data_IF_507188649691
#
_entry.id   IF_507188649691
#
_cell.length_a   1.000
_cell.length_b   1.000
_cell.length_c   1.000
_cell.angle_alpha   90.00
_cell.angle_beta   90.00
_cell.angle_gamma   90.00
#
_symmetry.space_group_name_H-M   'P 1'
#
loop_
_entity.id
_entity.type
_entity.pdbx_description
1 polymer ?
#
# COMPACT_ATOMS: atom_id res chain seq x y z
N UNK A 1 22.59 -13.94 1.55
CA UNK A 1 21.09 -15.05 2.00
C UNK A 1 20.15 -13.37 2.25
N UNK A 2 19.24 -13.33 1.29
CA UNK A 2 18.64 -11.73 1.54
C UNK A 2 16.95 -12.51 2.34
N UNK A 3 16.40 -12.01 3.29
CA UNK A 3 15.86 -12.24 3.92
C UNK A 3 14.37 -11.64 3.58
N UNK A 4 13.23 -11.83 3.15
CA UNK A 4 12.13 -11.27 2.46
C UNK A 4 11.19 -11.53 3.07
N UNK A 5 9.77 -10.78 3.41
CA UNK A 5 9.18 -11.20 4.51
C UNK A 5 7.73 -10.31 3.67
N UNK A 6 6.74 -11.56 3.87
CA UNK A 6 4.93 -10.87 3.37
C UNK A 6 4.44 -11.40 4.49
N UNK A 7 3.17 -10.54 4.95
CA UNK A 7 2.01 -11.14 5.86
C UNK A 7 0.62 -10.75 5.25
N UNK A 8 0.08 -11.84 4.75
CA UNK A 8 -0.95 -12.32 4.43
C UNK A 8 -2.45 -13.06 4.97
N UNK A 9 -3.26 -12.79 4.64
CA UNK A 9 -4.29 -13.27 5.81
C UNK A 9 -6.04 -13.52 4.50
N UNK A 10 -5.84 -12.41 3.29
CA UNK A 10 -6.81 -13.39 2.50
C UNK A 10 -6.20 -12.83 0.75
N UNK A 11 -4.97 -12.04 0.83
CA UNK A 11 -4.93 -11.43 -0.46
C UNK A 11 -3.70 -13.10 -1.31
N UNK A 12 -4.01 -14.10 -1.35
CA UNK A 12 -2.73 -15.46 -1.60
C UNK A 12 -2.38 -15.20 -2.72
N UNK A 13 -3.18 -14.87 -3.70
CA UNK A 13 -3.27 -14.66 -5.06
C UNK A 13 -2.42 -13.17 -5.52
N UNK A 14 -2.51 -12.54 -4.81
CA UNK A 14 -2.04 -10.72 -4.85
C UNK A 14 -0.79 -11.28 -4.33
N UNK A 15 -0.58 -12.06 -3.46
CA UNK A 15 1.17 -12.40 -3.06
C UNK A 15 1.50 -13.15 -3.60
N UNK A 16 0.98 -14.18 -4.45
CA UNK A 16 1.62 -14.64 -5.55
C UNK A 16 2.71 -14.09 -6.53
N UNK A 17 1.65 -12.85 -7.18
CA UNK A 17 1.54 -12.42 -8.09
C UNK A 17 3.18 -11.45 -7.85
N UNK A 18 3.02 -11.08 -6.08
CA UNK A 18 4.35 -10.32 -6.01
C UNK A 18 5.72 -11.02 -5.62
N UNK A 19 5.54 -12.68 -5.38
CA UNK A 19 6.62 -13.13 -5.51
C UNK A 19 7.07 -13.85 -6.57
N UNK A 20 5.87 -14.07 -7.63
CA UNK A 20 6.97 -14.44 -8.94
C UNK A 20 7.52 -12.83 -9.20
N UNK A 21 7.23 -11.69 -9.44
CA UNK A 21 7.41 -10.41 -9.94
C UNK A 21 8.79 -10.30 -9.54
N UNK A 22 8.67 -10.43 -8.33
CA UNK A 22 10.14 -10.96 -7.12
C UNK A 22 11.44 -11.78 -8.06
N UNK A 23 10.72 -13.30 -7.90
CA UNK A 23 11.86 -14.18 -7.68
C UNK A 23 11.99 -13.51 -9.55
N UNK A 24 11.35 -13.11 -10.74
CA UNK A 24 11.55 -12.96 -12.25
C UNK A 24 13.08 -11.94 -12.06
N UNK A 25 12.78 -10.92 -11.39
CA UNK A 25 13.52 -9.77 -11.47
C UNK A 25 14.87 -10.05 -10.65
N UNK A 26 15.04 -10.79 -9.74
CA UNK A 26 16.11 -11.37 -9.21
C UNK A 26 16.75 -12.69 -9.16
N UNK A 27 17.05 -13.06 -10.00
CA UNK A 27 17.04 -14.73 -10.48
C UNK A 27 18.36 -14.97 -10.08
N UNK A 28 19.02 -14.35 -9.69
CA UNK A 28 20.66 -14.51 -9.53
C UNK A 28 20.45 -14.89 -7.84
N UNK A 29 19.82 -14.13 -7.37
CA UNK A 29 19.58 -13.44 -5.83
C UNK A 29 19.55 -14.64 -4.92
N UNK A 30 19.93 -14.67 -3.82
CA UNK A 30 20.03 -16.01 -2.70
C UNK A 30 18.85 -15.55 -2.20
N UNK A 31 17.12 -15.81 -2.23
CA UNK A 31 16.51 -14.97 -1.15
C UNK A 31 16.08 -16.18 -0.54
N UNK A 32 15.56 -15.99 0.62
CA UNK A 32 14.80 -16.65 1.84
C UNK A 32 13.28 -16.25 2.21
N UNK A 33 12.03 -16.58 1.62
CA UNK A 33 11.10 -15.56 1.52
C UNK A 33 10.31 -16.49 3.08
N UNK A 34 9.96 -15.58 3.86
CA UNK A 34 9.24 -16.07 5.06
C UNK A 34 7.93 -15.42 4.70
N UNK A 35 6.63 -15.99 5.22
CA UNK A 35 5.44 -15.82 4.94
C UNK A 35 4.51 -15.97 6.52
N UNK A 36 3.92 -14.53 7.02
CA UNK A 36 3.51 -14.24 8.57
C UNK A 36 1.97 -14.63 7.95
N UNK A 37 1.29 -15.40 8.21
CA UNK A 37 -0.07 -15.45 8.44
C UNK A 37 -0.66 -16.49 9.93
N UNK A 38 -1.99 -15.83 10.07
CA UNK A 38 -2.98 -16.94 10.35
C UNK A 38 -3.42 -18.09 10.68
N UNK A 39 -3.60 -18.51 9.14
CA UNK A 39 -3.82 -19.64 8.66
C UNK A 39 -3.87 -20.04 6.98
N UNK A 40 -3.10 -20.46 6.42
CA UNK A 40 -3.09 -20.67 4.83
C UNK A 40 -4.01 -22.00 4.40
N UNK A 41 -4.73 -22.26 3.57
CA UNK A 41 -5.18 -23.54 3.82
C UNK A 41 -3.89 -24.17 2.71
N UNK A 42 -4.42 -25.65 2.75
CA UNK A 42 -3.36 -26.69 1.66
C UNK A 42 -3.26 -26.49 0.53
N UNK A 43 -4.23 -25.79 -0.66
CA UNK A 43 -4.58 -25.80 -1.51
C UNK A 43 -3.16 -24.58 -2.06
N UNK A 44 -3.70 -23.58 -1.20
CA UNK A 44 -3.25 -22.38 -1.17
C UNK A 44 -1.42 -22.43 -0.93
N UNK A 45 -1.08 -23.18 -0.17
CA UNK A 45 -0.23 -23.54 0.30
C UNK A 45 0.60 -24.21 -0.62
N UNK A 46 0.31 -25.56 -1.04
CA UNK A 46 1.17 -26.17 -1.92
C UNK A 46 1.45 -25.45 -3.26
N UNK A 47 0.05 -24.46 -3.88
CA UNK A 47 0.38 -23.36 -4.95
C UNK A 47 1.16 -22.59 -4.35
N UNK A 48 1.57 -21.71 -3.48
CA UNK A 48 2.74 -21.07 -3.47
C UNK A 48 3.90 -22.30 -3.48
N UNK A 49 4.06 -23.15 -2.85
CA UNK A 49 5.50 -23.98 -2.91
C UNK A 49 5.80 -24.19 -3.89
N UNK A 50 4.69 -24.91 -5.14
CA UNK A 50 5.07 -24.79 -6.08
C UNK A 50 5.91 -23.57 -7.05
N UNK A 51 5.34 -22.66 -6.59
CA UNK A 51 5.72 -21.35 -7.40
C UNK A 51 7.29 -21.57 -6.90
N UNK A 52 7.75 -21.16 -5.52
CA UNK A 52 9.37 -21.12 -4.83
C UNK A 52 9.46 -22.71 -5.56
N UNK A 53 9.19 -23.82 -5.94
CA UNK A 53 10.18 -24.90 -6.30
C UNK A 53 10.46 -24.22 -7.45
N UNK A 54 9.71 -23.44 -8.66
CA UNK A 54 10.03 -23.44 -10.03
C UNK A 54 11.26 -22.32 -10.11
N UNK A 55 11.15 -21.32 -9.50
CA UNK A 55 12.32 -20.41 -9.13
C UNK A 55 13.75 -21.02 -8.11
N UNK A 56 13.56 -22.49 -7.18
CA UNK A 56 14.73 -23.33 -6.98
C UNK A 56 14.67 -21.93 -5.56
N UNK A 57 13.21 -21.71 -5.05
CA UNK A 57 12.81 -21.20 -3.67
C UNK A 57 12.51 -21.89 -2.98
N UNK A 58 12.62 -21.48 -1.47
CA UNK A 58 12.27 -22.34 -0.15
C UNK A 58 11.37 -20.77 0.63
N UNK A 59 10.10 -21.25 1.18
CA UNK A 59 9.17 -20.68 1.93
C UNK A 59 9.30 -21.17 3.43
N UNK A 60 9.65 -20.03 4.29
CA UNK A 60 8.93 -20.43 5.54
C UNK A 60 7.80 -19.76 6.29
N UNK A 61 6.81 -20.43 6.31
CA UNK A 61 5.56 -20.37 7.03
C UNK A 61 5.69 -20.07 8.33
N UNK A 62 5.31 -19.01 9.01
CA UNK A 62 5.10 -18.31 10.05
C UNK A 62 4.14 -18.24 11.08
N UNK A 63 3.80 -18.59 11.92
CA UNK A 63 2.08 -19.14 12.17
C UNK A 63 2.40 -17.64 13.13
N UNK A 64 1.02 -16.95 13.27
CA UNK A 64 0.85 -15.19 13.96
C UNK A 64 -0.04 -15.49 14.89
N UNK A 65 0.52 -15.06 16.26
CA UNK A 65 -0.54 -15.10 17.66
C UNK A 65 -1.29 -14.93 17.22
N UNK A 66 -2.72 -14.83 16.87
CA UNK A 66 -4.07 -13.65 16.81
C UNK A 66 -4.12 -12.92 18.10
N UNK A 67 -3.72 -13.27 18.95
CA UNK A 67 -4.34 -12.90 20.88
C UNK A 67 -3.55 -11.45 20.87
N UNK A 68 -2.27 -11.42 20.40
CA UNK A 68 -1.57 -10.45 20.18
C UNK A 68 -2.53 -9.18 19.36
N UNK A 69 -3.08 -9.60 18.43
CA UNK A 69 -4.39 -8.56 17.72
C UNK A 69 -5.72 -8.07 18.78
N UNK A 70 -5.71 -8.92 19.49
CA UNK A 70 -7.03 -8.72 20.50
C UNK A 70 -7.44 -6.99 20.65
N UNK A 71 -6.63 -6.48 20.94
CA UNK A 71 -7.13 -4.84 21.36
C UNK A 71 -6.62 -3.86 20.05
N UNK A 72 -6.04 -4.50 18.80
CA UNK A 72 -6.01 -3.42 18.03
C UNK A 72 -7.05 -3.81 16.82
N UNK A 73 -7.18 -2.64 16.98
CA UNK A 73 -8.77 -2.22 15.69
C UNK A 73 -8.22 -1.80 14.37
N UNK A 74 -8.56 -2.74 13.17
CA UNK A 74 -8.45 -2.76 11.61
C UNK A 74 -9.55 -1.60 11.35
N UNK A 75 -9.11 -0.41 10.51
CA UNK A 75 -10.30 0.21 10.10
C UNK A 75 -9.97 0.13 8.69
N UNK A 76 -11.25 0.81 8.19
CA UNK A 76 -11.75 1.08 6.75
C UNK A 76 -11.48 -1.10 5.70
N UNK A 77 -11.07 -0.74 4.80
CA UNK A 77 -10.64 -1.87 4.01
C UNK A 77 -8.86 -2.50 4.04
N UNK A 78 -8.23 -1.81 5.36
CA UNK A 78 -7.20 -2.58 5.66
C UNK A 78 -8.05 -4.08 6.60
N UNK A 79 -7.31 -4.99 6.38
CA UNK A 79 -6.82 -6.46 7.52
C UNK A 79 -6.04 -6.33 8.44
N UNK A 80 -6.42 -7.12 9.69
CA UNK A 80 -5.63 -7.04 10.47
C UNK A 80 -4.06 -7.85 10.04
N UNK A 81 -4.24 -8.32 8.96
CA UNK A 81 -2.84 -8.44 8.67
C UNK A 81 -1.61 -7.01 8.42
N UNK A 82 -2.15 -6.14 8.07
CA UNK A 82 -1.27 -4.99 8.46
C UNK A 82 -0.57 -4.87 9.24
N UNK A 83 -1.21 -5.81 10.63
CA UNK A 83 -0.06 -5.51 11.77
C UNK A 83 0.66 -6.19 12.10
N UNK A 84 0.91 -7.81 11.32
CA UNK A 84 2.10 -8.60 11.21
C UNK A 84 3.17 -8.21 11.40
N UNK A 85 3.72 -6.64 10.27
CA UNK A 85 4.94 -6.14 10.36
C UNK A 85 4.77 -6.02 11.86
N UNK A 86 4.53 -5.21 12.49
CA UNK A 86 4.74 -5.05 13.85
C UNK A 86 5.75 -5.69 14.48
N UNK A 87 5.10 -6.68 14.03
CA UNK A 87 5.88 -8.48 15.01
C UNK A 87 6.78 -9.37 14.41
N UNK A 88 7.46 -8.61 13.59
CA UNK A 88 8.42 -9.22 12.81
C UNK A 88 9.99 -9.64 13.65
N UNK A 89 9.90 -8.92 14.26
CA UNK A 89 11.31 -8.56 15.27
C UNK A 89 11.25 -9.85 16.25
N UNK A 90 9.81 -10.10 16.60
CA UNK A 90 9.54 -11.06 17.81
C UNK A 90 9.72 -12.70 17.04
N UNK A 91 9.00 -12.45 15.66
CA UNK A 91 8.77 -14.27 15.38
C UNK A 91 9.96 -14.68 14.80
N UNK A 92 10.82 -13.90 14.05
CA UNK A 92 12.10 -14.00 13.46
C UNK A 92 13.48 -13.52 14.46
N UNK A 93 13.39 -14.04 15.52
CA UNK A 93 14.47 -13.92 16.64
C UNK A 93 15.37 -13.98 16.36
N UNK A 94 16.35 -14.97 15.22
CA UNK A 94 17.44 -15.37 15.08
C UNK A 94 17.85 -14.47 13.83
N UNK A 95 16.58 -13.55 13.11
CA UNK A 95 17.40 -12.83 11.80
C UNK A 95 17.33 -10.92 12.64
N UNK A 96 19.04 -10.81 12.01
CA UNK A 96 18.74 -8.87 12.68
C UNK A 96 18.32 -8.40 11.09
N UNK A 97 18.07 -8.58 10.19
CA UNK A 97 17.68 -7.84 9.18
C UNK A 97 16.46 -8.31 8.33
N UNK A 98 15.92 -8.00 7.25
CA UNK A 98 14.43 -8.29 6.45
C UNK A 98 14.67 -7.47 5.97
N UNK A 99 13.49 -7.25 4.24
CA UNK A 99 13.03 -6.69 3.58
C UNK A 99 11.60 -6.98 3.55
N UNK A 100 10.85 -6.19 4.44
CA UNK A 100 9.60 -6.04 4.19
C UNK A 100 8.78 -5.60 3.16
N UNK A 101 7.59 -6.22 2.53
CA UNK A 101 6.82 -6.29 1.48
C UNK A 101 5.28 -6.41 1.59
N UNK A 102 4.48 -5.46 1.19
CA UNK A 102 3.02 -5.87 1.37
C UNK A 102 2.90 -6.94 0.28
N UNK A 103 1.38 -7.42 0.22
CA UNK A 103 1.37 -8.31 -1.46
C UNK A 103 0.81 -7.84 -2.73
N UNK A 104 0.34 -6.57 -2.68
CA UNK A 104 -0.35 -5.42 -3.68
C UNK A 104 1.39 -4.72 -4.21
N UNK A 105 2.31 -5.20 -4.44
CA UNK A 105 3.51 -4.96 -5.21
C UNK A 105 3.51 -5.31 -6.43
N UNK A 106 4.74 -5.09 -7.58
CA UNK A 106 5.07 -5.28 -8.43
C UNK A 106 6.62 -5.40 -8.46
N UNK A 107 7.76 -6.38 -8.04
CA UNK A 107 9.08 -5.94 -8.12
C UNK A 107 9.73 -5.86 -9.45
N UNK A 108 10.11 -4.99 -9.76
CA UNK A 108 10.38 -4.62 -11.38
C UNK A 108 12.57 -4.51 -11.02
N UNK A 109 12.69 -4.57 -9.83
CA UNK A 109 14.32 -3.94 -9.28
C UNK A 109 15.03 -5.19 -9.06
N UNK A 110 16.77 -5.31 -8.53
CA UNK A 110 17.21 -6.19 -7.91
C UNK A 110 17.63 -5.86 -6.71
N UNK A 111 16.74 -6.33 -5.91
CA UNK A 111 16.59 -6.29 -5.01
C UNK A 111 17.56 -6.09 -3.46
N UNK A 112 18.89 -6.73 -4.28
CA UNK A 112 20.48 -6.74 -3.41
C UNK A 112 20.51 -5.18 -3.20
N UNK A 113 20.72 -4.24 -3.90
CA UNK A 113 20.46 -3.17 -3.68
C UNK A 113 20.36 -1.89 -2.44
N UNK A 114 18.72 -2.32 -2.54
CA UNK A 114 17.93 -2.37 -1.15
C UNK A 114 18.88 -3.01 0.05
N UNK A 115 18.87 -4.44 -0.21
CA UNK A 115 19.65 -5.09 1.06
C UNK A 115 21.01 -4.78 1.54
N UNK A 116 21.60 -4.30 0.47
CA UNK A 116 23.08 -3.64 0.92
C UNK A 116 22.90 -2.62 1.35
N UNK A 117 21.96 -1.90 1.69
CA UNK A 117 21.67 -0.68 2.48
C UNK A 117 21.97 -0.55 4.33
N UNK A 118 22.93 0.13 4.23
CA UNK A 118 23.12 0.37 5.94
C UNK A 118 22.05 0.93 6.77
N UNK A 119 21.68 0.18 7.72
CA UNK A 119 20.30 0.41 8.11
C UNK A 119 20.74 0.16 10.43
N UNK A 120 22.11 0.29 10.39
CA UNK A 120 23.09 0.02 11.77
C UNK A 120 22.36 0.93 12.89
N UNK A 121 22.19 2.13 12.46
CA UNK A 121 21.53 3.27 13.11
C UNK A 121 20.80 3.54 13.30
N UNK A 122 19.35 2.80 12.57
CA UNK A 122 17.98 2.84 12.26
C UNK A 122 17.14 1.62 12.44
N UNK A 123 15.56 1.77 13.04
CA UNK A 123 15.05 0.74 12.42
C UNK A 123 14.37 0.15 11.42
N UNK A 124 14.41 1.40 10.66
CA UNK A 124 13.80 1.03 8.87
C UNK A 124 14.31 1.96 7.64
N UNK A 125 14.65 1.63 6.77
CA UNK A 125 14.87 2.73 5.73
C UNK A 125 13.26 2.17 4.89
N UNK A 126 13.00 3.22 4.01
CA UNK A 126 11.87 3.34 3.36
C UNK A 126 12.10 4.35 2.88
N UNK A 127 10.25 4.73 1.60
CA UNK A 127 10.10 6.00 1.21
C UNK A 127 9.24 7.29 2.22
N UNK A 128 9.63 8.01 2.14
CA UNK A 128 9.25 9.25 2.95
C UNK A 128 8.58 10.02 2.07
N UNK A 129 7.29 9.97 2.20
CA UNK A 129 6.26 11.07 1.37
C UNK A 129 5.81 12.17 2.46
N UNK A 130 6.62 13.48 1.85
CA UNK A 130 6.51 14.93 2.54
C UNK A 130 5.06 15.09 2.45
N UNK A 131 3.96 14.56 3.24
CA UNK A 131 2.53 15.49 3.22
C UNK A 131 2.77 16.81 4.33
N UNK A 132 2.00 17.98 3.74
CA UNK A 132 1.82 19.37 4.29
C UNK A 132 1.19 19.33 5.51
N UNK A 133 0.54 17.98 5.99
CA UNK A 133 0.02 17.66 7.40
C UNK A 133 0.42 16.91 8.56
N UNK A 134 1.67 16.05 7.99
CA UNK A 134 2.07 14.98 8.50
C UNK A 134 2.57 15.00 9.89
N UNK A 135 3.12 16.20 10.28
CA UNK A 135 3.36 16.93 11.69
C UNK A 135 2.17 16.86 12.55
N UNK A 136 1.13 17.26 11.74
CA UNK A 136 -0.14 17.78 12.94
C UNK A 136 -0.71 16.30 12.85
N UNK A 137 -0.66 15.36 11.80
CA UNK A 137 -1.41 14.19 12.30
C UNK A 137 -0.76 13.22 12.75
N UNK A 138 0.76 12.90 12.73
CA UNK A 138 2.08 12.31 13.96
C UNK A 138 1.60 13.25 15.19
N UNK A 139 1.11 14.08 15.29
CA UNK A 139 2.16 15.24 16.29
C UNK A 139 2.97 15.01 16.89
N UNK A 140 3.90 14.87 15.74
CA UNK A 140 5.61 14.83 16.11
C UNK A 140 6.33 15.89 15.09
N UNK A 141 6.46 16.56 15.97
CA UNK A 141 7.32 18.28 15.15
C UNK A 141 8.38 17.39 14.23
N UNK A 142 8.65 17.69 12.81
CA UNK A 142 9.66 17.21 11.91
C UNK A 142 9.02 15.82 11.65
N UNK A 143 8.16 15.39 11.80
CA UNK A 143 7.76 13.73 11.40
C UNK A 143 7.50 13.58 9.88
N UNK A 144 8.04 12.29 10.12
CA UNK A 144 8.40 12.07 8.41
C UNK A 144 6.88 11.24 8.38
N UNK A 145 6.42 10.72 7.11
CA UNK A 145 5.45 10.10 6.27
C UNK A 145 6.10 8.55 6.00
N UNK A 146 7.08 7.73 6.51
CA UNK A 146 7.45 6.88 5.71
C UNK A 146 6.37 5.65 5.10
N UNK A 147 6.09 5.61 4.13
CA UNK A 147 5.46 4.45 3.94
C UNK A 147 5.50 2.75 4.36
N UNK A 148 4.83 1.97 4.56
CA UNK A 148 5.49 0.76 5.22
C UNK A 148 5.05 -0.61 4.53
N UNK A 149 5.01 -0.12 3.10
CA UNK A 149 4.58 -0.68 2.73
C UNK A 149 5.51 -1.96 1.65
N UNK A 150 6.65 -0.98 1.78
CA UNK A 150 7.93 -1.70 1.37
C UNK A 150 9.39 -1.11 2.52
N UNK A 151 10.03 -2.27 3.27
CA UNK A 151 10.97 -1.57 4.63
C UNK A 151 11.68 -2.24 4.36
N UNK A 152 12.94 -1.83 4.87
CA UNK A 152 14.34 -2.24 4.96
C UNK A 152 14.14 -2.10 6.20
N UNK A 153 14.02 -3.50 7.36
CA UNK A 153 13.70 -3.25 8.44
C UNK A 153 15.13 -4.36 9.50
N UNK A 154 15.97 -2.81 10.26
CA UNK A 154 16.71 -3.72 11.51
C UNK A 154 15.72 -4.30 13.09
N UNK A 155 15.65 -5.93 12.64
CA UNK A 155 14.98 -6.23 13.75
C UNK A 155 15.69 -6.18 14.82
N UNK A 156 17.22 -6.39 14.74
CA UNK A 156 18.11 -5.85 16.01
C UNK A 156 17.61 -4.79 17.10
N UNK A 157 17.56 -3.69 16.12
CA UNK A 157 17.76 -2.51 16.18
C UNK A 157 15.89 -2.64 17.35
N UNK A 158 15.17 -3.25 16.08
CA UNK A 158 13.52 -2.88 16.87
C UNK A 158 13.39 -4.08 18.42
N UNK A 159 14.46 -5.27 18.70
CA UNK A 159 14.26 -5.81 19.78
C UNK A 159 14.83 -5.22 20.64
N UNK A 160 15.86 -4.54 20.19
CA UNK A 160 16.72 -3.76 21.45
C UNK A 160 16.29 -2.69 22.10
N UNK A 161 15.12 -2.13 21.07
CA UNK A 161 14.53 -1.05 21.20
C UNK A 161 13.33 -0.94 21.73
N UNK A 162 12.63 -1.97 21.91
CA UNK A 162 10.90 -2.56 21.93
C UNK A 162 10.14 -1.68 21.03
N UNK A 163 10.67 -1.78 19.78
CA UNK A 163 9.73 -1.18 19.10
C UNK A 163 8.21 -1.72 18.54
N UNK A 164 8.09 -3.27 18.92
CA UNK A 164 6.77 -3.46 18.44
C UNK A 164 5.72 -3.41 19.73
N UNK A 165 6.43 -3.32 21.17
CA UNK A 165 5.66 -2.92 22.00
C UNK A 165 5.30 -1.60 22.25
N UNK A 166 6.17 -0.69 22.09
CA UNK A 166 5.84 0.82 22.01
C UNK A 166 4.78 0.96 20.56
N UNK A 167 4.91 0.08 19.72
CA UNK A 167 3.63 0.91 18.64
C UNK A 167 2.20 0.25 18.87
N UNK A 168 2.38 -1.55 19.62
CA UNK A 168 1.25 -1.88 19.94
C UNK A 168 0.56 -0.89 21.34
N UNK A 169 1.40 -0.63 22.14
CA UNK A 169 0.97 0.56 23.38
C UNK A 169 0.45 1.86 22.75
N UNK A 170 1.01 2.10 21.58
CA UNK A 170 0.49 3.64 20.82
C UNK A 170 -0.45 3.09 20.38
N UNK A 171 -0.58 2.46 19.79
CA UNK A 171 -2.20 1.75 18.76
C UNK A 171 -3.74 1.82 19.55
N UNK A 172 -2.90 0.85 21.07
CA UNK A 172 -4.01 0.74 21.98
C UNK A 172 -4.91 2.13 22.61
N UNK A 173 -4.43 3.55 22.82
CA UNK A 173 -4.73 4.62 22.79
C UNK A 173 -4.94 5.50 22.06
N UNK A 174 -4.37 5.41 20.97
CA UNK A 174 -4.74 6.13 20.17
C UNK A 174 -5.53 5.30 18.51
N UNK A 175 -6.47 6.19 18.06
CA UNK A 175 -6.91 6.20 16.86
C UNK A 175 -6.66 6.83 15.82
N UNK A 176 -5.88 5.73 14.57
CA UNK A 176 -5.12 6.17 13.94
C UNK A 176 -5.84 6.13 12.57
N UNK A 177 -5.84 6.55 10.87
CA UNK A 177 -6.40 6.34 10.09
C UNK A 177 -5.42 5.53 9.50
N UNK A 178 -4.03 5.85 9.43
CA UNK A 178 -2.77 4.81 9.11
C UNK A 178 -2.61 3.83 9.87
N UNK A 179 -3.11 3.53 10.77
CA UNK A 179 -2.56 2.33 11.86
C UNK A 179 -1.27 2.30 12.40
N UNK A 180 -0.80 1.23 11.96
CA UNK A 180 0.49 0.59 11.71
C UNK A 180 1.77 1.73 10.97
N UNK A 181 1.45 2.28 10.33
CA UNK A 181 2.07 3.06 9.66
C UNK A 181 2.64 4.29 10.34
N UNK A 182 1.56 5.15 10.92
CA UNK A 182 1.28 5.84 11.71
C UNK A 182 2.19 5.65 13.72
N UNK A 183 1.76 4.73 13.69
CA UNK A 183 2.68 3.89 14.59
C UNK A 183 4.21 4.14 14.95
N UNK A 184 4.63 3.43 13.82
CA UNK A 184 6.04 3.08 12.78
C UNK A 184 6.94 4.52 12.96
N UNK A 185 5.66 5.37 12.07
CA UNK A 185 6.31 6.87 12.13
C UNK A 185 6.72 7.69 13.21
N UNK A 186 5.61 7.33 14.21
CA UNK A 186 5.86 8.27 15.93
C UNK A 186 6.93 7.54 16.21
N UNK A 187 7.30 6.42 16.58
CA UNK A 187 7.64 5.42 17.62
C UNK A 187 9.07 5.59 16.86
N UNK A 188 9.16 5.51 15.89
CA UNK A 188 10.75 5.03 15.04
C UNK A 188 11.14 7.04 14.40
N UNK A 189 10.63 8.13 15.39
CA UNK A 189 10.88 9.31 14.43
C UNK A 189 12.24 9.64 14.97
N UNK A 190 12.74 10.14 14.30
CA UNK A 190 14.63 10.13 13.96
C UNK A 190 15.15 9.06 14.28
N UNK A 191 14.74 7.80 14.22
CA UNK A 191 15.68 6.74 13.95
C UNK A 191 15.05 5.71 12.66
N UNK A 192 14.82 6.30 11.63
CA UNK A 192 14.08 6.53 10.32
C UNK A 192 15.16 6.93 8.99
N UNK A 193 15.46 5.97 8.38
CA UNK A 193 16.42 6.47 7.03
C UNK A 193 15.70 6.45 5.84
N UNK A 194 15.44 7.76 4.89
CA UNK A 194 14.80 7.82 3.47
C UNK A 194 15.48 6.90 2.30
N UNK A 195 14.75 6.61 1.46
CA UNK A 195 15.19 6.25 0.85
C UNK A 195 15.01 6.72 -0.62
N UNK A 196 15.33 6.19 -1.83
CA UNK A 196 15.18 6.66 -3.30
C UNK A 196 13.36 5.91 -3.52
N UNK A 197 12.67 7.28 -4.33
CA UNK A 197 11.31 7.44 -4.90
C UNK A 197 11.56 5.33 -5.37
N UNK A 198 12.23 5.28 -6.10
CA UNK A 198 11.97 4.00 -7.09
C UNK A 198 11.86 2.38 -6.06
N UNK A 199 11.64 2.40 -4.45
CA UNK A 199 11.56 1.37 -4.23
C UNK A 199 10.08 1.38 -3.73
N UNK A 200 9.63 2.45 -3.66
CA UNK A 200 8.16 2.57 -3.65
C UNK A 200 7.07 3.66 -4.39
N UNK A 201 6.71 3.31 -5.75
CA UNK A 201 6.32 3.49 -6.76
C UNK A 201 4.78 3.78 -6.74
N UNK A 202 3.78 4.75 -6.10
CA UNK A 202 2.67 4.62 -6.20
C UNK A 202 2.06 4.82 -7.68
N UNK A 203 1.63 3.76 -8.51
CA UNK A 203 1.23 4.16 -9.61
C UNK A 203 -0.21 5.14 -9.71
N UNK A 204 -0.78 5.68 -9.15
CA UNK A 204 -1.95 6.60 -8.80
C UNK A 204 -1.22 7.50 -9.41
N UNK A 205 -0.05 7.78 -8.92
CA UNK A 205 0.73 8.99 -8.28
C UNK A 205 2.01 9.14 -9.66
N UNK A 206 2.02 8.24 -10.63
CA UNK A 206 2.88 7.63 -12.02
C UNK A 206 3.53 9.27 -12.43
N UNK A 207 2.48 10.19 -12.62
CA UNK A 207 2.57 11.13 -13.38
C UNK A 207 3.30 12.28 -13.67
N UNK A 208 3.28 12.40 -11.69
CA UNK A 208 4.34 13.40 -10.72
C UNK A 208 5.66 12.59 -10.79
N UNK A 209 6.08 11.51 -10.94
CA UNK A 209 7.45 10.92 -10.95
C UNK A 209 8.51 11.64 -11.83
N UNK A 210 9.73 11.78 -11.97
CA UNK A 210 11.09 11.72 -12.80
C UNK A 210 10.86 10.82 -13.60
N UNK A 211 11.23 11.08 -15.09
CA UNK A 211 11.60 9.99 -15.67
C UNK A 211 12.52 9.13 -15.33
N UNK A 212 13.66 9.47 -14.47
CA UNK A 212 14.46 8.69 -13.47
C UNK A 212 13.85 7.78 -12.74
N UNK A 213 12.93 8.35 -11.75
CA UNK A 213 12.13 7.79 -10.68
C UNK A 213 11.33 7.24 -11.69
N UNK A 214 10.85 6.90 -12.77
CA UNK A 214 9.89 6.12 -13.96
C UNK A 214 11.07 4.72 -14.42
N UNK A 215 12.29 4.22 -14.08
CA UNK A 215 12.92 3.46 -14.64
C UNK A 215 12.52 2.25 -14.32
N UNK A 216 12.69 1.20 -15.47
CA UNK A 216 12.58 -0.11 -15.69
C UNK A 216 12.62 -0.76 -14.16
N UNK A 217 13.92 -0.22 -13.02
CA UNK A 217 14.32 -0.72 -12.12
C UNK A 217 13.73 -0.19 -10.64
N UNK A 218 12.74 -0.78 -10.53
CA UNK A 218 11.98 -0.02 -9.54
C UNK A 218 10.62 -0.82 -8.51
N UNK A 219 9.83 -1.13 -7.80
CA UNK A 219 9.08 -1.33 -7.19
C UNK A 219 7.83 -0.64 -6.92
N UNK A 220 6.32 -0.92 -7.82
CA UNK A 220 5.42 -0.58 -7.77
C UNK A 220 4.33 -1.31 -6.93
N UNK A 221 3.82 -0.67 -5.67
CA UNK A 221 3.19 -0.58 -5.07
C UNK A 221 1.66 0.22 -5.01
N UNK A 222 0.87 -0.12 -5.38
CA UNK A 222 -0.63 -0.36 -5.59
C UNK A 222 -1.26 0.19 -4.01
N UNK A 223 -0.95 0.51 -3.48
CA UNK A 223 -1.35 1.44 -2.10
C UNK A 223 -2.76 2.11 -2.28
N UNK A 224 -3.42 2.02 -1.52
CA UNK A 224 -4.64 2.47 -1.63
C UNK A 224 -5.92 1.17 -1.67
N UNK A 225 -7.09 2.11 -1.99
CA UNK A 225 -8.52 1.07 -2.29
C UNK A 225 -8.81 0.28 -3.00
N UNK A 226 -8.46 1.11 -3.91
CA UNK A 226 -8.46 0.69 -5.68
C UNK A 226 -7.09 -0.01 -6.60
N UNK A 227 -7.76 -1.30 -7.07
CA UNK A 227 -5.95 -1.87 -7.11
C UNK A 227 -5.93 -2.49 -8.58
N UNK A 228 -5.13 -3.22 -9.02
CA UNK A 228 -4.94 -3.35 -10.35
C UNK A 228 -5.48 -4.38 -10.76
N UNK A 229 -6.01 -5.40 -9.85
CA UNK A 229 -7.24 -6.51 -10.15
C UNK A 229 -8.30 -6.05 -10.22
N UNK A 230 -8.95 -4.94 -9.61
CA UNK A 230 -10.18 -3.90 -9.81
C UNK A 230 -10.42 -3.80 -11.89
N UNK A 231 -11.17 -3.71 -12.08
CA UNK A 231 -11.91 -3.40 -13.56
C UNK A 231 -11.61 -1.71 -13.86
N UNK A 232 -11.81 -0.69 -12.76
CA UNK A 232 -11.79 0.76 -13.01
C UNK A 232 -9.74 1.08 -12.94
N UNK A 233 -8.97 0.20 -12.89
CA UNK A 233 -7.96 0.34 -12.64
C UNK A 233 -7.09 0.65 -13.83
N UNK A 234 -6.00 1.60 -14.25
CA UNK A 234 -4.98 1.89 -15.37
C UNK A 234 -4.75 0.45 -15.81
N UNK A 235 -4.91 0.64 -17.44
CA UNK A 235 -4.75 -0.37 -18.16
C UNK A 235 -3.25 -0.94 -18.71
N UNK A 236 -2.91 -0.03 -18.30
CA UNK A 236 -1.37 -0.27 -18.42
C UNK A 236 -0.71 -1.39 -17.15
N UNK A 237 -1.30 -0.78 -16.06
CA UNK A 237 -0.83 -0.99 -14.61
C UNK A 237 -1.87 -2.74 -14.52
N UNK A 238 -2.90 -3.04 -15.20
CA UNK A 238 -3.70 -3.98 -15.15
C UNK A 238 -3.02 -5.16 -16.22
N UNK A 239 -2.40 -4.70 -17.55
CA UNK A 239 -1.94 -5.74 -18.29
C UNK A 239 -0.14 -6.22 -17.03
N UNK A 240 0.15 -5.31 -16.51
CA UNK A 240 1.85 -5.73 -16.18
C UNK A 240 1.19 -6.55 -15.14
N UNK A 241 -0.10 -6.04 -14.61
CA UNK A 241 0.00 -7.10 -13.21
C UNK A 241 -0.79 -8.29 -13.50
N UNK A 242 -1.34 -8.41 -14.64
CA UNK A 242 -1.67 -9.67 -15.20
C UNK A 242 -0.56 -10.59 -16.15
N UNK A 243 -0.03 -9.89 -16.38
CA UNK A 243 1.67 -10.58 -16.88
C UNK A 243 2.54 -11.56 -16.34
N UNK A 244 2.59 -11.09 -14.57
CA UNK A 244 2.78 -11.76 -13.73
C UNK A 244 1.49 -12.43 -12.60
N UNK A 245 0.67 -12.24 -12.99
CA UNK A 245 -0.31 -13.60 -12.48
C UNK A 245 -0.45 -14.70 -13.63
N UNK A 246 -0.36 -14.64 -14.88
CA UNK A 246 -0.20 -15.81 -15.35
C UNK A 246 0.74 -16.69 -15.26
N UNK A 247 2.01 -16.21 -14.93
CA UNK A 247 2.62 -17.39 -13.90
C UNK A 247 2.40 -18.20 -12.88
N UNK A 248 1.02 -17.67 -12.66
CA UNK A 248 0.39 -18.30 -11.20
C UNK A 248 -0.57 -19.32 -11.36
N UNK A 249 -0.95 -19.76 -10.70
CA UNK A 249 -2.30 -21.48 -10.93
C UNK A 249 -3.87 -20.10 -10.70
N UNK A 250 -3.58 -18.68 -10.35
CA UNK A 250 -4.71 -17.86 -10.17
C UNK A 250 -5.09 -17.79 -11.67
N UNK A 251 -4.58 -17.80 -12.48
CA UNK A 251 -4.93 -17.30 -14.09
C UNK A 251 -5.98 -17.79 -14.06
N UNK A 252 -5.99 -19.08 -13.64
CA UNK A 252 -7.14 -20.06 -14.29
C UNK A 252 -8.86 -19.61 -13.65
N UNK A 253 -9.44 -18.92 -14.30
CA UNK A 253 -10.95 -18.34 -14.11
C UNK A 253 -10.93 -16.84 -13.71
N UNK A 254 -9.50 -16.66 -13.57
CA UNK A 254 -9.16 -15.08 -12.77
C UNK A 254 -10.54 -14.25 -13.87
N UNK A 255 -11.21 -12.97 -13.19
CA UNK A 255 -11.71 -11.96 -13.66
C UNK A 255 -11.49 -10.88 -13.13
N UNK A 256 -11.44 -9.44 -13.60
CA UNK A 256 -11.55 -8.08 -12.61
C UNK A 256 -12.21 -8.27 -11.67
N UNK A 257 -11.76 -7.64 -10.81
CA UNK A 257 -12.85 -7.69 -8.86
C UNK A 257 -13.63 -6.65 -9.94
N UNK A 258 -14.69 -6.11 -9.61
CA UNK A 258 -16.03 -5.22 -8.93
C UNK A 258 -14.86 -4.76 -8.20
N UNK A 259 -14.18 -3.10 -8.15
CA UNK A 259 -13.91 -2.08 -6.67
C UNK A 259 -14.97 -2.21 -6.34
N UNK A 260 -13.90 -2.12 -4.73
CA UNK A 260 -14.71 -2.47 -3.38
C UNK A 260 -16.48 -1.75 -3.52
N UNK A 261 -16.50 -1.05 -3.65
CA UNK A 261 -17.44 0.33 -4.00
C UNK A 261 -17.28 1.64 -4.11
N UNK A 262 -17.84 1.98 -5.25
CA UNK A 262 -17.96 3.52 -5.76
C UNK A 262 -18.61 4.31 -4.74
N UNK A 263 -19.51 4.30 -4.23
CA UNK A 263 -19.70 5.12 -3.13
C UNK A 263 -18.89 5.48 -1.97
N UNK A 264 -18.22 3.96 -1.54
CA UNK A 264 -16.93 4.12 -0.47
C UNK A 264 -15.99 4.70 -1.45
N UNK A 265 -15.53 4.41 -2.50
CA UNK A 265 -14.19 5.58 -3.28
C UNK A 265 -14.50 7.03 -3.06
N UNK A 266 -16.08 7.55 -3.50
CA UNK A 266 -16.59 8.59 -3.79
C UNK A 266 -16.44 9.62 -1.97
N UNK A 267 -16.75 8.61 -0.95
CA UNK A 267 -16.66 8.95 0.51
C UNK A 267 -15.28 9.23 0.92
N UNK A 268 -14.53 8.37 0.55
CA UNK A 268 -13.34 8.55 0.74
C UNK A 268 -12.13 9.55 0.28
N UNK A 269 -12.92 9.80 -1.37
CA UNK A 269 -12.90 11.21 -2.03
C UNK A 269 -13.07 12.20 -1.41
N UNK A 270 -13.98 12.65 -0.98
CA UNK A 270 -14.78 13.75 -0.23
C UNK A 270 -13.93 13.88 0.50
N UNK A 271 -13.38 12.81 1.61
CA UNK A 271 -13.21 13.12 2.69
C UNK A 271 -11.52 13.65 2.53
N UNK A 272 -10.80 13.03 1.77
CA UNK A 272 -9.52 14.00 1.31
C UNK A 272 -9.73 15.14 0.81
N UNK A 273 -10.81 15.66 0.26
CA UNK A 273 -11.09 16.96 -0.47
C UNK A 273 -11.34 17.78 0.99
N UNK A 274 -12.11 17.27 2.08
CA UNK A 274 -12.66 18.20 3.68
C UNK A 274 -11.34 18.82 3.79
N UNK A 275 -10.62 17.73 4.12
CA UNK A 275 -8.85 17.33 4.75
C UNK A 275 -7.87 18.61 4.11
N UNK A 276 -8.47 19.19 3.20
CA UNK A 276 -7.40 19.66 1.84
C UNK A 276 -6.31 18.67 1.33
N UNK A 277 -6.69 17.28 1.60
CA UNK A 277 -5.88 16.66 0.42
C UNK A 277 -5.91 16.60 -1.11
N UNK A 278 -6.00 17.32 -1.23
CA UNK A 278 -6.75 17.31 -2.88
C UNK A 278 -6.03 16.44 -4.15
N UNK A 279 -4.85 16.25 -3.64
CA UNK A 279 -4.05 15.43 -4.42
C UNK A 279 -4.83 13.91 -4.45
N UNK A 280 -4.67 13.67 -3.12
CA UNK A 280 -5.75 12.18 -2.93
C UNK A 280 -7.34 12.10 -3.74
N UNK A 281 -7.73 13.08 -2.97
CA UNK A 281 -9.24 12.98 -3.67
C UNK A 281 -9.52 12.63 -5.04
N UNK A 282 -8.22 14.19 -5.83
CA UNK A 282 -8.10 14.09 -7.00
C UNK A 282 -8.15 12.52 -7.46
N UNK A 283 -7.37 11.76 -7.06
CA UNK A 283 -6.96 10.44 -7.62
C UNK A 283 -7.98 9.27 -7.33
N UNK A 284 -8.60 9.66 -6.00
CA UNK A 284 -10.27 9.12 -6.22
C UNK A 284 -11.20 9.26 -7.03
N UNK A 285 -11.49 10.52 -7.36
CA UNK A 285 -12.36 11.10 -8.04
C UNK A 285 -12.18 10.67 -9.37
N UNK A 286 -10.60 11.11 -9.95
CA UNK A 286 -10.66 10.42 -11.28
C UNK A 286 -10.88 8.72 -11.70
N UNK A 287 -10.47 7.51 -10.66
CA UNK A 287 -10.67 6.52 -11.24
C UNK A 287 -12.45 6.53 -10.52
N UNK A 288 -12.96 6.83 -9.99
CA UNK A 288 -14.65 6.81 -9.75
C UNK A 288 -15.08 7.08 -11.27
N UNK A 289 -14.37 8.02 -11.90
CA UNK A 289 -14.79 8.57 -13.17
C UNK A 289 -14.93 7.95 -14.13
N UNK A 290 -13.41 7.02 -14.26
CA UNK A 290 -12.70 6.22 -15.16
C UNK A 290 -13.94 5.12 -15.10
N UNK A 291 -13.98 4.52 -14.19
CA UNK A 291 -14.95 3.06 -13.76
C UNK A 291 -16.12 3.48 -14.51
N UNK A 292 -17.07 4.36 -14.22
CA UNK A 292 -18.18 5.15 -15.27
C UNK A 292 -18.21 5.04 -16.33
N UNK A 293 -17.00 5.81 -16.86
CA UNK A 293 -16.65 5.40 -18.32
C UNK A 293 -16.96 4.26 -18.97
N UNK A 294 -15.80 3.17 -18.24
CA UNK A 294 -16.08 2.22 -18.57
C UNK A 294 -17.60 1.17 -18.25
N UNK A 295 -18.46 1.30 -18.30
CA UNK A 295 -19.88 0.81 -17.83
C UNK A 295 -20.47 1.82 -19.03
N UNK A 296 -20.48 2.70 -18.84
CA UNK A 296 -21.55 3.46 -20.23
C UNK A 296 -20.89 3.86 -21.11
N UNK A 297 -21.41 4.18 -22.40
CA UNK A 297 -21.24 4.62 -24.18
C UNK A 297 -21.62 5.81 -23.67
N UNK A 298 -20.83 7.13 -23.12
CA UNK A 298 -20.55 8.47 -23.05
C UNK A 298 -21.03 9.31 -24.07
N UNK A 299 -21.58 9.31 -24.50
CA UNK A 299 -21.73 10.13 -25.73
C UNK A 299 -22.08 11.79 -25.19
N UNK A 300 -22.16 12.56 -24.05
CA UNK A 300 -21.72 13.53 -24.11
C UNK A 300 -21.02 14.51 -24.05
N UNK A 301 -20.56 14.82 -25.30
CA UNK A 301 -19.20 16.35 -24.88
C UNK A 301 -18.58 16.68 -24.60
N UNK A 302 -19.77 17.40 -23.64
CA UNK A 302 -19.56 18.09 -22.39
C UNK A 302 -19.32 17.82 -21.20
N UNK A 303 -19.44 16.42 -20.71
CA UNK A 303 -18.84 15.92 -19.79
C UNK A 303 -17.15 14.94 -20.14
N UNK A 304 -16.84 14.87 -21.23
CA UNK A 304 -15.64 14.63 -22.07
C UNK A 304 -14.56 15.96 -22.30
N UNK A 305 -14.90 17.16 -22.11
CA UNK A 305 -14.49 18.33 -22.02
C UNK A 305 -13.92 18.42 -20.34
N UNK A 306 -15.01 18.42 -19.83
CA UNK A 306 -14.93 18.82 -18.22
C UNK A 306 -13.98 17.56 -17.82
N UNK A 307 -13.85 16.00 -18.46
CA UNK A 307 -12.91 15.38 -17.81
C UNK A 307 -11.69 15.77 -18.05
N UNK A 308 -11.46 16.15 -19.40
CA UNK A 308 -10.17 16.74 -20.08
C UNK A 308 -9.57 18.02 -19.37
N UNK A 309 -10.50 18.77 -19.11
CA UNK A 309 -10.21 20.02 -18.29
C UNK A 309 -9.86 19.34 -16.91
N UNK A 310 -10.36 18.08 -15.89
CA UNK A 310 -9.88 17.80 -14.82
C UNK A 310 -8.41 17.12 -15.07
N UNK A 311 -8.34 16.54 -16.49
CA UNK A 311 -6.88 16.17 -16.28
C UNK A 311 -5.60 17.18 -16.59
N UNK A 312 -6.14 18.07 -17.75
CA UNK A 312 -5.41 19.02 -17.92
C UNK A 312 -4.76 19.49 -16.34
N UNK A 313 -5.85 19.82 -15.20
CA UNK A 313 -4.79 20.69 -14.09
C UNK A 313 -4.48 19.80 -13.12
N UNK A 314 -4.54 18.23 -13.10
CA UNK A 314 -4.48 17.16 -12.87
C UNK A 314 -2.53 16.96 -13.19
N UNK A 315 -2.26 17.08 -14.36
CA UNK A 315 -1.03 17.22 -15.28
C UNK A 315 -0.22 18.45 -14.99
N UNK A 316 -0.78 19.58 -14.44
CA UNK A 316 -0.41 20.77 -14.71
C UNK A 316 -0.05 20.80 -13.12
N UNK A 317 -0.13 20.34 -12.11
CA UNK A 317 -0.49 20.01 -10.31
C UNK A 317 -0.75 20.52 -9.69
N UNK A 318 -2.12 21.42 -10.34
CA UNK A 318 -3.34 22.00 -9.56
C UNK A 318 -4.35 21.20 -9.19
N UNK A 319 -4.13 20.37 -7.84
CA UNK A 319 -5.00 19.12 -7.49
C UNK A 319 -6.00 19.64 -7.51
N UNK A 320 -6.12 20.70 -6.62
CA UNK A 320 -7.13 21.33 -6.02
C UNK A 320 -8.52 21.88 -7.23
N UNK A 321 -7.89 22.35 -8.23
CA UNK A 321 -8.58 22.77 -9.37
C UNK A 321 -9.44 21.28 -10.13
N UNK A 322 -8.45 20.11 -9.86
CA UNK A 322 -8.71 18.77 -10.49
C UNK A 322 -9.46 18.00 -9.63
N UNK A 323 -9.70 18.11 -8.45
CA UNK A 323 -10.39 17.90 -7.41
C UNK A 323 -11.68 18.37 -7.31
N UNK A 324 -11.89 19.40 -7.45
CA UNK A 324 -13.41 20.08 -7.57
C UNK A 324 -13.96 19.74 -8.82
N UNK A 325 -13.25 19.91 -9.78
CA UNK A 325 -13.49 19.17 -11.19
C UNK A 325 -14.07 17.95 -11.47
N UNK A 326 -12.92 17.30 -10.60
CA UNK A 326 -13.65 15.87 -10.92
C UNK A 326 -15.00 15.88 -9.95
N UNK A 327 -14.73 16.40 -8.70
CA UNK A 327 -16.19 16.41 -7.75
C UNK A 327 -17.24 16.99 -8.61
N UNK A 328 -17.74 17.39 -8.98
CA UNK A 328 -18.71 18.24 -9.94
C UNK A 328 -19.24 17.59 -11.17
N UNK A 329 -18.22 16.53 -11.70
CA UNK A 329 -18.86 15.34 -12.46
C UNK A 329 -19.52 14.76 -11.93
N UNK A 330 -19.06 13.90 -10.73
CA UNK A 330 -19.45 13.16 -9.88
C UNK A 330 -20.90 13.25 -9.64
N UNK A 331 -21.15 15.01 -8.81
CA UNK A 331 -22.52 15.27 -8.51
C UNK A 331 -23.42 15.44 -9.64
N UNK A 332 -22.82 16.08 -10.55
CA UNK A 332 -23.56 15.94 -12.18
C UNK A 332 -24.28 14.31 -12.44
N UNK A 333 -23.42 13.21 -12.53
CA UNK A 333 -24.23 12.06 -12.85
C UNK A 333 -25.16 11.77 -11.38
N UNK A 334 -24.95 12.18 -10.26
CA UNK A 334 -26.41 11.76 -10.04
C UNK A 334 -26.00 10.05 -8.53
N UNK A 335 -24.28 10.61 -8.64
CA UNK A 335 -24.33 9.42 -7.18
C UNK A 335 -25.13 9.87 -6.20
N UNK A 336 -25.40 8.51 -5.76
CA UNK A 336 -25.41 8.70 -4.07
C UNK A 336 -24.54 9.35 -3.61
N UNK A 337 -24.58 10.19 -3.09
CA UNK A 337 -23.60 10.89 -1.92
C UNK A 337 -24.27 10.35 -0.42
N UNK A 338 -24.34 9.21 -0.39
CA UNK A 338 -24.36 8.33 0.99
C UNK A 338 -24.18 9.80 2.23
N UNK A 339 -25.24 10.91 2.21
CA UNK A 339 -24.99 11.61 3.56
C UNK A 339 -24.86 10.48 5.54
N UNK A 340 -25.41 9.42 4.71
CA UNK A 340 -24.90 9.60 6.26
C UNK A 340 -23.89 8.07 6.29
N UNK A 341 -22.95 7.69 6.54
CA UNK A 341 -21.80 7.06 7.36
C UNK A 341 -21.28 8.42 8.32
N UNK A 342 -22.21 8.53 9.64
CA UNK A 342 -21.16 8.96 10.69
C UNK A 342 -20.28 7.92 10.74
N UNK A 343 -19.29 7.86 10.24
CA UNK A 343 -18.04 6.79 10.89
C UNK A 343 -16.99 7.47 11.73
N UNK A 344 -17.03 9.02 10.79
CA UNK A 344 -15.73 9.92 11.46
C UNK A 344 -16.05 11.07 12.00
N UNK A 345 -16.98 11.12 13.48
CA UNK A 345 -17.20 11.73 14.69
C UNK A 345 -15.12 12.17 14.48
N UNK A 346 -14.13 12.78 14.70
CA UNK A 346 -12.82 12.63 15.24
C UNK A 346 -13.29 13.25 16.47
N UNK A 347 -13.23 13.15 17.86
CA UNK A 347 -13.08 14.21 19.02
C UNK A 347 -12.28 14.80 18.76
N UNK A 348 -12.95 16.35 18.65
CA UNK A 348 -11.78 17.44 18.90
C UNK A 348 -11.08 17.46 19.93
N UNK A 349 -9.89 17.05 20.22
CA UNK A 349 -9.02 16.95 21.19
C UNK A 349 -9.08 18.38 21.82
N UNK A 350 -9.59 18.86 22.71
CA UNK A 350 -9.64 20.16 22.99
C UNK A 350 -8.27 19.87 24.29
N UNK A 351 -7.29 20.71 23.32
CA UNK A 351 -5.74 21.01 24.27
C UNK A 351 -6.38 22.02 25.20
N UNK A 352 -6.32 21.83 26.27
CA UNK A 352 -6.39 22.42 27.61
C UNK A 352 -4.83 22.10 27.83
#
# INVERSE_FOLDING_TARGET
MINVVFGVDGYVSQLAVSMVSLFESNATNNIQVHIICLKLNATDQAALDEIALRYDRKIIYLSFDPSKLNNLKAFFHLSQATFYRLFIASILSDVSKVIYLDCDIIVEADISELWAMDVADCGNAGVIFNGNDTEKRLGVLGGKDMNAGILLMNLEFWRQHNISEKCVEWLERTESAYMDNDAMNVILHGAQKGIEEKWNLNPIHFSKYSDEVKHPSRILHFAGAIKPWHKAYDFNFQKKYAKYLALTPWIHGYKPEEPWNISQAISVANQHFENNDFFEACGYYNLTIKYRLSERELESTEVMEAINEGLRYQSSGNCFEAAQKFREIILFWGFPVVHHCNIYQFPQISIR
#
